data_IF_434963687878
#
_entry.id   IF_434963687878
#
_cell.length_a   1.000
_cell.length_b   1.000
_cell.length_c   1.000
_cell.angle_alpha   90.00
_cell.angle_beta   90.00
_cell.angle_gamma   90.00
#
_symmetry.space_group_name_H-M   'P 1'
#
loop_
_entity.id
_entity.type
_entity.pdbx_description
1 polymer ?
#
# COMPACT_ATOMS: atom_id res chain seq x y z
N UNK A 1 6.53 12.10 -4.44
CA UNK A 1 7.09 10.99 -5.19
C UNK A 1 6.58 9.74 -5.87
N UNK A 2 7.52 9.11 -6.71
CA UNK A 2 6.91 8.05 -7.91
C UNK A 2 6.46 7.28 -6.89
N UNK A 3 6.01 6.79 -5.47
CA UNK A 3 5.50 5.80 -4.71
C UNK A 3 4.11 6.19 -4.27
N UNK A 4 4.02 8.16 -3.89
CA UNK A 4 2.56 8.86 -3.55
C UNK A 4 1.69 8.63 -4.87
N UNK A 5 2.70 8.80 -5.90
CA UNK A 5 1.69 8.94 -7.28
C UNK A 5 0.79 7.12 -7.72
N UNK A 6 2.55 6.37 -7.44
CA UNK A 6 1.47 4.83 -7.69
C UNK A 6 0.41 4.50 -6.68
N UNK A 7 1.00 4.82 -5.36
CA UNK A 7 -0.01 4.91 -4.60
C UNK A 7 -1.12 5.21 -4.28
N UNK A 8 -1.55 6.66 -5.00
CA UNK A 8 -2.69 7.38 -5.50
C UNK A 8 -3.94 6.35 -6.25
N UNK A 9 -2.73 6.48 -7.32
CA UNK A 9 -3.35 5.01 -8.34
C UNK A 9 -4.45 3.58 -7.88
N UNK A 10 -3.18 2.81 -6.74
CA UNK A 10 -3.66 1.46 -6.47
C UNK A 10 -4.98 2.12 -5.09
N UNK A 11 -4.63 2.92 -4.32
CA UNK A 11 -5.65 3.50 -3.56
C UNK A 11 -7.06 3.46 -4.30
N UNK A 12 -7.46 3.74 -4.91
CA UNK A 12 -8.62 4.41 -6.42
C UNK A 12 -9.18 2.58 -6.12
N UNK A 13 -8.94 1.62 -6.25
CA UNK A 13 -8.92 -0.21 -6.30
C UNK A 13 -9.13 -0.25 -4.86
N UNK A 14 -8.49 0.18 -3.62
CA UNK A 14 -8.40 -0.37 -2.29
C UNK A 14 -9.51 0.36 -1.67
N UNK A 15 -9.87 2.00 -1.57
CA UNK A 15 -11.12 2.63 -1.45
C UNK A 15 -12.43 1.88 -0.98
N UNK A 16 -12.87 0.96 -1.96
CA UNK A 16 -14.31 0.65 -0.98
C UNK A 16 -13.93 -0.18 -0.31
N UNK A 17 -12.85 -0.75 0.13
CA UNK A 17 -12.92 -1.20 1.35
C UNK A 17 -12.03 -1.09 2.53
N UNK A 18 -11.12 -0.68 1.80
CA UNK A 18 -9.54 0.45 2.77
C UNK A 18 -9.48 1.55 2.88
N UNK A 19 -10.56 2.39 2.90
CA UNK A 19 -10.61 4.01 2.47
C UNK A 19 -9.53 4.58 3.86
N UNK A 20 -9.90 4.05 5.10
CA UNK A 20 -8.93 4.14 6.51
C UNK A 20 -7.74 4.10 5.81
N UNK A 21 -7.02 3.47 5.41
CA UNK A 21 -5.82 2.92 4.75
C UNK A 21 -4.96 4.14 4.20
N UNK A 22 -4.54 5.11 4.27
CA UNK A 22 -4.23 6.42 3.79
C UNK A 22 -2.86 6.94 3.90
N UNK A 23 -2.37 6.46 5.95
CA UNK A 23 -1.43 7.08 5.79
C UNK A 23 -0.24 6.37 5.46
N UNK A 24 1.06 7.23 5.50
CA UNK A 24 2.19 6.65 4.92
C UNK A 24 2.68 5.15 3.61
N UNK A 25 1.68 5.70 2.97
CA UNK A 25 1.74 4.50 1.89
C UNK A 25 3.38 4.52 1.24
N UNK A 26 3.26 3.21 1.20
CA UNK A 26 4.87 2.55 0.93
C UNK A 26 4.96 1.40 -0.55
N UNK A 27 5.46 1.74 -1.16
CA UNK A 27 5.61 0.96 -2.49
C UNK A 27 7.12 0.00 -1.90
N UNK A 28 6.58 -1.47 -1.19
CA UNK A 28 7.55 -2.08 -0.65
C UNK A 28 8.62 -2.68 -1.27
N UNK A 29 8.27 -2.79 -2.61
CA UNK A 29 8.73 -3.84 -3.88
C UNK A 29 7.94 -3.57 -5.60
N UNK A 30 8.65 -3.24 -6.49
CA UNK A 30 7.67 -3.78 -7.84
C UNK A 30 8.40 -5.08 -8.12
N UNK A 31 8.07 -5.88 -8.85
CA UNK A 31 8.46 -7.05 -9.63
C UNK A 31 8.03 -7.08 -11.36
N UNK A 32 8.40 -7.04 -12.25
CA UNK A 32 8.67 -6.90 -14.05
C UNK A 32 8.19 -8.68 -14.02
N UNK A 33 6.92 -8.65 -14.16
CA UNK A 33 6.03 -9.94 -15.43
C UNK A 33 7.22 -10.14 -16.68
N UNK A 34 7.66 -11.31 -16.79
CA UNK A 34 8.22 -12.07 -17.77
C UNK A 34 9.43 -10.48 -18.17
N UNK A 35 10.16 -10.07 -17.02
CA UNK A 35 10.84 -8.47 -17.84
C UNK A 35 10.03 -7.95 -18.37
N UNK A 36 8.75 -7.71 -18.77
CA UNK A 36 7.79 -6.51 -19.19
C UNK A 36 8.29 -5.48 -18.30
N UNK A 37 8.62 -4.28 -18.72
CA UNK A 37 8.62 -2.75 -17.95
C UNK A 37 7.38 -2.11 -18.06
N UNK A 38 6.00 -2.66 -18.23
CA UNK A 38 4.91 -1.95 -18.40
C UNK A 38 3.72 -3.20 -17.30
N UNK A 39 4.79 -4.03 -17.11
CA UNK A 39 3.67 -5.33 -16.52
C UNK A 39 4.20 -5.57 -15.11
N UNK A 40 3.54 -5.31 -13.93
CA UNK A 40 4.04 -5.28 -12.73
C UNK A 40 3.03 -6.23 -11.70
N UNK A 41 3.94 -6.85 -10.62
CA UNK A 41 3.68 -7.11 -9.25
C UNK A 41 4.44 -6.02 -8.43
N UNK A 42 3.12 -5.73 -7.70
CA UNK A 42 3.19 -4.33 -6.17
C UNK A 42 3.07 -4.95 -5.35
N UNK A 43 4.43 -4.64 -4.43
CA UNK A 43 3.86 -5.00 -2.97
C UNK A 43 4.05 -3.21 -2.48
N UNK A 44 2.69 -3.47 -1.69
CA UNK A 44 2.89 -2.31 -0.64
C UNK A 44 2.17 -1.88 0.10
N UNK A 45 2.19 -1.09 1.18
CA UNK A 45 1.41 -1.26 2.38
C UNK A 45 0.73 0.57 3.19
N UNK A 46 0.56 0.45 3.92
CA UNK A 46 -0.44 1.54 4.80
C UNK A 46 -0.97 1.47 5.79
N UNK A 47 -0.72 2.61 6.66
CA UNK A 47 -1.54 2.58 7.90
C UNK A 47 -2.95 3.27 8.13
N UNK A 48 -3.76 2.35 8.78
CA UNK A 48 -5.00 3.58 9.05
C UNK A 48 -4.89 5.03 9.94
N UNK A 49 -6.07 6.03 9.13
CA UNK A 49 -5.97 7.09 9.83
C UNK A 49 -6.29 7.12 11.31
N UNK A 50 -6.56 6.23 11.64
CA UNK A 50 -7.26 6.42 13.54
C UNK A 50 -6.15 6.25 14.37
N UNK A 51 -4.89 5.64 13.63
CA UNK A 51 -3.52 5.62 14.44
C UNK A 51 -2.78 6.90 14.76
N UNK A 52 -2.80 7.68 13.37
CA UNK A 52 -2.31 9.05 14.09
C UNK A 52 -2.97 10.31 14.81
N UNK A 53 -4.57 9.59 14.98
CA UNK A 53 -5.38 10.49 16.42
C UNK A 53 -4.88 9.81 17.79
N UNK A 54 -5.73 9.23 18.23
CA UNK A 54 -5.79 8.63 19.38
C UNK A 54 -6.00 7.24 19.20
N UNK A 55 -6.32 6.70 18.12
CA UNK A 55 -6.93 5.24 17.66
C UNK A 55 -5.60 4.14 18.15
N UNK A 56 -5.44 2.68 17.93
CA UNK A 56 -4.42 1.86 17.33
C UNK A 56 -4.02 1.92 15.99
N UNK A 57 -2.91 1.92 15.52
CA UNK A 57 -2.14 1.37 14.22
C UNK A 57 -2.50 0.41 14.08
N UNK A 58 -3.14 0.13 12.68
CA UNK A 58 -3.31 -0.99 11.99
C UNK A 58 -2.52 -0.99 10.44
N UNK A 59 -2.06 -1.91 10.04
CA UNK A 59 -1.76 -1.50 8.74
C UNK A 59 -2.12 -2.92 7.59
N UNK A 60 -2.21 -2.21 6.48
CA UNK A 60 -2.64 -3.57 5.53
C UNK A 60 -1.61 -3.37 5.07
N UNK A 61 -1.35 -4.85 4.53
CA UNK A 61 -0.03 -5.01 3.26
C UNK A 61 -1.04 -5.80 1.94
N UNK A 62 -0.95 -5.22 0.86
CA UNK A 62 -1.24 -5.94 0.14
C UNK A 62 -0.58 -6.02 -1.80
N UNK A 63 -1.01 -6.87 -2.45
CA UNK A 63 -0.42 -7.45 -3.43
C UNK A 63 -1.54 -6.96 -4.78
N UNK A 64 -0.73 -6.52 -5.48
CA UNK A 64 -1.76 -5.95 -7.10
C UNK A 64 -0.65 -6.29 -7.91
N UNK A 65 -1.71 -6.90 -9.34
CA UNK A 65 -0.82 -6.70 -10.86
C UNK A 65 -1.71 -5.78 -11.50
N UNK A 66 -0.34 -4.47 -12.04
CA UNK A 66 -1.19 -3.84 -13.26
C UNK A 66 -0.47 -3.99 -14.59
N UNK A 67 -1.20 -4.14 -15.16
CA UNK A 67 -0.83 -4.64 -16.52
C UNK A 67 -1.88 -4.06 -17.43
N UNK A 68 -1.25 -3.14 -18.79
CA UNK A 68 -1.96 -2.79 -19.92
C UNK A 68 -3.47 -3.16 -20.25
N UNK A 69 -3.58 -4.51 -20.10
CA UNK A 69 -4.09 -5.26 -20.74
C UNK A 69 -5.75 -4.91 -19.86
N UNK A 70 -5.16 -5.31 -18.46
CA UNK A 70 -5.97 -6.23 -16.89
C UNK A 70 -6.61 -4.60 -16.91
N UNK A 71 -5.32 -3.97 -16.40
CA UNK A 71 -5.38 -2.57 -15.02
C UNK A 71 -4.91 -3.24 -14.38
N UNK A 72 -5.49 -2.26 -13.43
CA UNK A 72 -4.84 -2.93 -11.81
C UNK A 72 -6.03 -3.70 -11.28
N UNK A 73 -5.41 -5.03 -10.42
CA UNK A 73 -6.05 -6.20 -9.78
C UNK A 73 -5.41 -6.27 -8.62
N UNK A 74 -6.23 -6.23 -7.51
CA UNK A 74 -5.91 -6.69 -6.11
C UNK A 74 -5.74 -7.79 -5.68
N UNK A 75 -4.86 -8.56 -5.66
CA UNK A 75 -4.72 -9.83 -5.58
C UNK A 75 -4.63 -10.46 -4.17
N UNK A 76 -3.90 -10.04 -3.49
CA UNK A 76 -3.91 -10.59 -1.54
C UNK A 76 -3.94 -8.91 -0.86
N UNK A 77 -4.75 -9.09 0.28
CA UNK A 77 -4.82 -8.08 1.26
C UNK A 77 -4.52 -8.39 2.31
N UNK A 78 -3.60 -8.17 3.47
CA UNK A 78 -3.59 -8.69 4.75
C UNK A 78 -3.69 -7.54 6.19
N UNK A 79 -4.37 -7.20 6.55
CA UNK A 79 -4.61 -6.70 8.30
C UNK A 79 -3.50 -7.05 8.91
N UNK A 80 -3.06 -6.13 9.74
CA UNK A 80 -2.41 -6.64 10.75
C UNK A 80 -2.84 -5.12 11.73
N UNK A 81 -3.41 -5.87 12.55
CA UNK A 81 -4.20 -5.00 14.05
C UNK A 81 -3.23 -4.67 15.22
N UNK A 82 -3.52 -3.15 15.63
CA UNK A 82 -2.64 -2.98 16.97
C UNK A 82 -1.09 -2.70 16.66
N UNK A 83 -0.64 -2.83 15.65
CA UNK A 83 0.58 -2.57 15.53
C UNK A 83 1.38 -1.52 16.36
N UNK A 84 2.95 -1.51 17.07
CA UNK A 84 3.27 -0.59 18.16
C UNK A 84 3.89 0.46 17.23
N UNK A 85 3.56 1.45 17.59
CA UNK A 85 3.81 2.96 17.31
C UNK A 85 5.60 3.14 17.22
N UNK A 86 6.24 2.47 17.61
CA UNK A 86 8.09 2.29 17.72
C UNK A 86 8.59 1.66 16.63
N UNK A 87 7.49 1.24 16.20
CA UNK A 87 7.41 0.53 14.19
C UNK A 87 7.26 1.65 13.23
N UNK A 88 5.84 2.57 13.86
CA UNK A 88 5.78 3.37 13.02
C UNK A 88 6.20 5.19 12.47
N UNK A 89 6.82 5.21 13.80
CA UNK A 89 7.54 6.77 13.11
C UNK A 89 8.98 6.65 12.80
N UNK A 90 9.60 5.32 12.42
CA UNK A 90 10.40 4.87 11.21
C UNK A 90 9.69 4.45 9.68
N UNK A 91 8.25 4.07 10.10
CA UNK A 91 7.63 3.32 8.71
C UNK A 91 7.08 4.96 7.65
N UNK A 92 7.03 6.27 8.49
CA UNK A 92 6.27 7.34 8.24
C UNK A 92 7.55 8.31 7.56
N UNK A 93 9.06 7.72 8.28
CA UNK A 93 9.95 8.98 8.17
C UNK A 93 11.65 8.00 7.09
N UNK A 94 11.24 6.72 6.73
CA UNK A 94 12.02 6.35 5.73
C UNK A 94 12.04 7.05 4.25
N UNK A 95 12.73 8.06 3.81
CA UNK A 95 12.90 7.99 2.57
C UNK A 95 13.76 7.03 2.12
#
# INVERSE_FOLDING_TARGET
MLEETLYKRYFSYLDKTYSDFILCPRIDKIESIEGDTQRHIVHASALNYAGHHDGPYDKINFTLTDTPEYGVKINKVIRHKNISKINNDSFCTAK
#
